data_IF_996380335789
#
_entry.id   IF_996380335789
#
_cell.length_a   1.000
_cell.length_b   1.000
_cell.length_c   1.000
_cell.angle_alpha   90.00
_cell.angle_beta   90.00
_cell.angle_gamma   90.00
#
_symmetry.space_group_name_H-M   'P 1'
#
loop_
_entity.id
_entity.type
_entity.pdbx_description
1 polymer ?
#
# COMPACT_ATOMS: atom_id res chain seq x y z
N UNK A 1 -47.10 -14.38 -11.09
CA UNK A 1 -46.13 -15.37 -12.04
C UNK A 1 -46.05 -14.78 -13.41
N UNK A 2 -44.74 -13.97 -13.27
CA UNK A 2 -44.02 -13.49 -14.06
C UNK A 2 -43.33 -14.44 -15.97
N UNK A 3 -44.43 -13.71 -16.81
CA UNK A 3 -44.25 -14.39 -18.02
C UNK A 3 -42.63 -14.60 -18.40
N UNK A 4 -42.19 -15.61 -18.11
CA UNK A 4 -41.36 -15.92 -19.19
C UNK A 4 -41.68 -16.33 -20.53
N UNK A 5 -40.76 -14.64 -21.00
CA UNK A 5 -40.22 -14.84 -22.47
C UNK A 5 -39.63 -15.21 -22.95
N UNK A 6 -39.90 -16.15 -23.42
CA UNK A 6 -38.57 -17.49 -24.05
C UNK A 6 -37.40 -16.44 -25.33
N UNK A 7 -36.26 -16.17 -24.60
CA UNK A 7 -35.28 -15.37 -26.02
C UNK A 7 -35.54 -16.59 -26.90
N UNK A 8 -36.28 -16.41 -28.23
CA UNK A 8 -35.57 -16.85 -29.18
C UNK A 8 -34.01 -16.35 -29.29
N UNK A 9 -33.24 -17.58 -29.49
CA UNK A 9 -31.69 -17.91 -29.81
C UNK A 9 -31.84 -17.76 -31.08
N UNK A 10 -31.37 -17.01 -31.92
CA UNK A 10 -30.89 -17.00 -33.34
C UNK A 10 -29.71 -18.43 -33.23
N UNK A 11 -30.12 -19.54 -34.79
CA UNK A 11 -30.00 -20.35 -35.06
C UNK A 11 -28.60 -20.40 -35.86
N UNK A 12 -28.20 -18.65 -36.36
CA UNK A 12 -27.33 -18.59 -37.19
C UNK A 12 -26.31 -18.16 -36.20
N UNK A 13 -24.89 -18.19 -36.28
CA UNK A 13 -24.06 -17.08 -35.34
C UNK A 13 -23.85 -16.13 -35.82
N UNK A 14 -23.61 -15.08 -35.30
CA UNK A 14 -23.43 -13.62 -35.81
C UNK A 14 -22.08 -13.41 -36.69
N UNK A 15 -22.42 -12.76 -37.65
CA UNK A 15 -21.25 -12.52 -38.87
C UNK A 15 -19.65 -12.49 -37.86
N UNK A 16 -18.86 -13.15 -38.04
CA UNK A 16 -17.63 -12.46 -37.02
C UNK A 16 -17.47 -11.03 -37.26
N UNK A 17 -17.06 -10.53 -35.95
CA UNK A 17 -16.77 -9.11 -36.03
C UNK A 17 -15.59 -8.49 -36.58
N UNK A 18 -15.40 -7.85 -37.15
CA UNK A 18 -14.22 -7.24 -38.18
C UNK A 18 -12.81 -7.11 -36.87
N UNK A 19 -12.56 -8.01 -37.06
CA UNK A 19 -10.79 -8.10 -36.03
C UNK A 19 -9.52 -7.74 -36.24
N UNK A 20 -8.44 -7.19 -36.26
CA UNK A 20 -7.24 -7.37 -36.99
C UNK A 20 -6.79 -9.09 -37.44
N UNK A 21 -6.38 -9.37 -38.63
CA UNK A 21 -5.75 -10.60 -39.21
C UNK A 21 -4.40 -11.19 -37.97
N UNK A 22 -4.88 -11.79 -37.63
CA UNK A 22 -3.96 -12.43 -37.12
C UNK A 22 -2.93 -13.58 -37.98
N UNK A 23 -1.51 -13.85 -37.65
CA UNK A 23 -1.17 -14.64 -38.50
C UNK A 23 -1.35 -16.28 -38.35
N UNK A 24 -0.14 -17.17 -38.59
CA UNK A 24 0.10 -18.11 -37.63
C UNK A 24 0.31 -18.25 -36.60
N UNK A 25 0.29 -19.56 -35.50
CA UNK A 25 0.25 -19.31 -34.07
C UNK A 25 0.92 -20.10 -33.74
N UNK A 26 2.59 -19.81 -34.00
CA UNK A 26 3.75 -20.04 -33.65
C UNK A 26 4.13 -19.42 -31.98
N UNK A 27 5.31 -20.55 -31.39
CA UNK A 27 6.11 -20.01 -30.21
C UNK A 27 6.24 -18.60 -30.50
N UNK A 28 6.65 -17.79 -31.13
CA UNK A 28 7.58 -16.33 -31.90
C UNK A 28 6.27 -15.70 -32.35
N UNK A 29 4.97 -16.20 -32.88
CA UNK A 29 4.07 -15.45 -33.20
C UNK A 29 2.70 -14.58 -32.32
N UNK A 30 2.93 -15.79 -31.14
CA UNK A 30 1.48 -15.75 -30.24
C UNK A 30 1.41 -14.69 -29.75
N UNK A 31 2.72 -13.73 -28.78
CA UNK A 31 2.94 -12.55 -28.04
C UNK A 31 2.16 -11.67 -28.92
N UNK A 32 2.86 -11.32 -30.23
CA UNK A 32 2.18 -10.26 -31.06
C UNK A 32 0.97 -10.65 -31.40
N UNK A 33 0.49 -11.72 -32.02
CA UNK A 33 -1.28 -11.97 -32.07
C UNK A 33 -1.65 -11.21 -30.88
N UNK A 34 -1.34 -12.07 -29.65
CA UNK A 34 -2.35 -11.53 -29.16
C UNK A 34 -2.45 -9.89 -28.53
N UNK A 35 -1.23 -8.93 -28.40
CA UNK A 35 -1.20 -7.48 -28.05
C UNK A 35 -1.89 -7.01 -29.38
N UNK A 36 -2.16 -7.43 -30.52
CA UNK A 36 -2.60 -6.85 -31.84
C UNK A 36 -4.32 -7.37 -31.07
N UNK A 37 -4.68 -8.17 -30.68
CA UNK A 37 -6.53 -8.49 -30.67
C UNK A 37 -6.45 -7.89 -29.60
N UNK A 38 -6.02 -7.40 -28.54
CA UNK A 38 -5.98 -6.61 -26.93
C UNK A 38 -5.68 -5.08 -27.43
N UNK A 39 -4.98 -4.73 -28.38
CA UNK A 39 -5.19 -3.20 -28.84
C UNK A 39 -6.04 -2.70 -29.72
N UNK A 40 -7.68 -3.48 -29.63
CA UNK A 40 -8.36 -2.66 -30.58
C UNK A 40 -9.72 -1.80 -30.21
N UNK A 41 -8.57 -0.97 -28.80
CA UNK A 41 -9.50 0.05 -28.21
C UNK A 41 -8.81 1.20 -28.27
N UNK A 42 -9.16 3.18 -28.06
CA UNK A 42 -9.27 3.81 -28.38
C UNK A 42 -8.47 4.27 -27.15
N UNK A 43 -8.13 3.85 -26.03
CA UNK A 43 -7.85 4.29 -24.32
C UNK A 43 -6.17 3.69 -24.78
N UNK A 44 -5.34 4.77 -25.09
CA UNK A 44 -3.88 4.73 -24.75
C UNK A 44 -3.24 4.23 -23.81
N UNK A 45 -3.53 4.68 -22.40
CA UNK A 45 -2.87 4.43 -21.55
C UNK A 45 -2.98 2.72 -20.72
N UNK A 46 -4.47 2.46 -20.90
CA UNK A 46 -5.01 1.05 -21.42
C UNK A 46 -3.94 -0.13 -21.99
N UNK A 47 -3.86 0.63 -23.38
CA UNK A 47 -2.96 0.00 -24.63
C UNK A 47 -1.58 -0.53 -23.81
N UNK A 48 -0.76 0.61 -23.43
CA UNK A 48 0.44 0.68 -23.63
C UNK A 48 0.75 -0.86 -21.69
N UNK A 49 -0.90 -0.42 -20.95
CA UNK A 49 -0.89 -1.66 -19.98
C UNK A 49 -0.59 -2.70 -20.31
N UNK A 50 -1.99 -3.22 -20.75
CA UNK A 50 -2.13 -4.35 -21.74
C UNK A 50 -0.77 -4.90 -22.52
N UNK A 51 -0.54 -4.39 -23.22
CA UNK A 51 0.63 -4.54 -23.93
C UNK A 51 2.04 -4.81 -23.58
N UNK A 52 1.88 -4.36 -22.08
CA UNK A 52 3.28 -4.42 -21.58
C UNK A 52 3.20 -5.77 -19.98
N UNK A 53 1.68 -6.09 -19.87
CA UNK A 53 0.90 -7.28 -18.85
C UNK A 53 1.93 -8.73 -20.17
N UNK A 54 1.19 -8.48 -21.32
CA UNK A 54 1.15 -9.76 -22.44
C UNK A 54 2.53 -10.34 -22.55
N UNK A 55 3.41 -8.65 -22.93
CA UNK A 55 4.78 -9.04 -23.61
C UNK A 55 5.44 -9.48 -21.82
N UNK A 56 5.43 -9.18 -20.49
CA UNK A 56 6.20 -9.74 -19.79
C UNK A 56 5.93 -10.91 -19.16
N UNK A 57 4.51 -11.28 -19.67
CA UNK A 57 4.03 -12.57 -18.99
C UNK A 57 4.41 -13.70 -20.10
N UNK A 58 4.33 -13.17 -21.53
CA UNK A 58 4.75 -14.24 -22.35
C UNK A 58 6.50 -14.51 -21.91
N UNK A 59 7.08 -13.23 -22.12
CA UNK A 59 8.35 -13.52 -22.10
C UNK A 59 8.77 -14.31 -20.70
N UNK A 60 8.25 -14.19 -19.18
CA UNK A 60 8.62 -15.07 -18.13
C UNK A 60 8.15 -16.26 -18.81
N UNK A 61 7.29 -16.79 -19.55
CA UNK A 61 6.88 -18.41 -19.50
C UNK A 61 7.96 -18.86 -20.51
N UNK A 62 8.11 -18.43 -21.82
CA UNK A 62 9.30 -18.34 -22.83
C UNK A 62 10.56 -18.50 -21.85
N UNK A 63 11.15 -17.87 -21.04
CA UNK A 63 12.26 -17.57 -20.21
C UNK A 63 12.40 -18.67 -19.07
N UNK A 64 11.67 -18.95 -19.01
CA UNK A 64 12.08 -20.35 -17.82
C UNK A 64 11.30 -21.24 -18.43
N UNK A 65 10.58 -21.30 -19.36
CA UNK A 65 10.04 -22.46 -20.19
C UNK A 65 9.10 -23.73 -19.50
N UNK A 66 8.22 -22.18 -18.83
CA UNK A 66 7.14 -22.88 -17.72
C UNK A 66 6.37 -24.36 -19.11
N UNK A 67 6.28 -25.40 -17.81
CA UNK A 67 5.17 -26.12 -18.12
C UNK A 67 3.94 -26.06 -17.53
N UNK A 68 3.31 -27.44 -18.49
CA UNK A 68 1.85 -27.37 -18.64
C UNK A 68 1.48 -27.91 -16.82
N UNK A 69 2.13 -28.33 -16.24
CA UNK A 69 2.24 -29.01 -14.81
C UNK A 69 2.02 -27.91 -13.81
N UNK A 70 3.36 -27.03 -14.29
CA UNK A 70 3.72 -25.68 -13.35
C UNK A 70 2.82 -24.52 -13.97
N UNK A 71 2.14 -24.63 -14.64
CA UNK A 71 1.52 -23.69 -15.48
C UNK A 71 -0.35 -24.02 -14.38
N UNK A 72 -0.54 -25.32 -14.36
CA UNK A 72 -2.30 -25.71 -13.60
C UNK A 72 -1.17 -25.53 -11.90
N UNK A 73 -0.54 -25.60 -11.62
CA UNK A 73 -0.66 -25.18 -10.08
C UNK A 73 -0.41 -23.80 -9.57
N UNK A 74 -0.17 -22.66 -10.90
CA UNK A 74 0.22 -21.55 -10.59
C UNK A 74 -1.43 -20.92 -10.51
N UNK A 75 -1.67 -21.67 -11.49
CA UNK A 75 -3.84 -21.19 -11.72
C UNK A 75 -4.34 -21.33 -10.37
N UNK A 76 -4.23 -22.85 -9.77
CA UNK A 76 -5.29 -23.42 -8.56
C UNK A 76 -4.30 -22.75 -7.47
N UNK A 77 -3.46 -21.62 -7.61
CA UNK A 77 -2.44 -21.33 -6.13
C UNK A 77 -3.78 -19.67 -6.56
N UNK A 78 -3.16 -19.07 -7.81
CA UNK A 78 -4.38 -18.10 -7.54
C UNK A 78 -5.90 -18.10 -8.04
N UNK A 79 -6.33 -19.25 -8.02
CA UNK A 79 -7.69 -19.35 -7.60
C UNK A 79 -7.77 -19.75 -6.40
N UNK A 80 -7.38 -19.97 -5.47
CA UNK A 80 -7.58 -20.71 -4.40
C UNK A 80 -7.54 -19.25 -3.46
N UNK A 81 -5.84 -18.06 -3.42
CA UNK A 81 -6.05 -16.63 -3.76
C UNK A 81 -7.18 -15.73 -4.02
N UNK A 82 -8.05 -15.84 -4.80
CA UNK A 82 -9.18 -15.50 -5.42
C UNK A 82 -10.19 -15.80 -4.15
N UNK A 83 -10.57 -17.26 -3.88
CA UNK A 83 -11.33 -17.77 -3.28
C UNK A 83 -11.26 -17.46 -1.60
N UNK A 84 -9.86 -17.31 -1.09
CA UNK A 84 -9.51 -16.64 0.23
C UNK A 84 -10.16 -15.10 0.47
N UNK A 85 -10.42 -14.29 -0.40
CA UNK A 85 -10.55 -12.68 -0.75
C UNK A 85 -12.15 -12.68 -0.08
N UNK A 86 -11.73 -11.50 1.05
CA UNK A 86 -13.68 -11.54 1.67
C UNK A 86 -13.49 -10.08 1.97
N UNK A 87 -15.01 -9.67 2.54
CA UNK A 87 -14.49 -7.99 2.69
C UNK A 87 -13.76 -7.42 3.53
N UNK A 88 -13.09 -8.23 4.70
CA UNK A 88 -12.30 -8.31 6.01
C UNK A 88 -10.46 -9.03 5.47
N UNK A 89 -10.36 -9.45 4.14
CA UNK A 89 -9.53 -10.22 4.04
C UNK A 89 -9.51 -10.16 2.38
N UNK A 90 -7.88 -9.15 2.31
CA UNK A 90 -7.63 -9.03 0.51
C UNK A 90 -6.41 -9.96 0.33
N UNK A 91 -6.61 -11.11 0.19
CA UNK A 91 -5.23 -12.45 -0.25
C UNK A 91 -4.76 -11.84 -1.48
N UNK A 92 -4.83 -11.48 -2.39
CA UNK A 92 -4.61 -10.94 -3.77
C UNK A 92 -3.68 -9.72 -2.91
N UNK A 93 -4.17 -8.60 -2.22
CA UNK A 93 -3.25 -7.35 -1.82
C UNK A 93 -2.32 -8.13 -1.28
N UNK A 94 -1.96 -8.91 -0.29
CA UNK A 94 -1.21 -9.59 0.55
C UNK A 94 -0.43 -10.46 -0.33
N UNK A 95 -0.71 -10.95 -1.54
CA UNK A 95 0.54 -11.68 -2.48
C UNK A 95 1.00 -10.09 -3.56
N UNK A 96 0.49 -9.31 -3.42
CA UNK A 96 1.07 -8.27 -3.74
C UNK A 96 2.13 -7.66 -2.91
N UNK A 97 2.16 -7.82 -1.47
CA UNK A 97 2.49 -7.39 -0.65
C UNK A 97 4.06 -8.01 -0.33
N UNK A 98 3.64 -9.41 -0.35
CA UNK A 98 5.00 -10.27 -0.05
C UNK A 98 5.67 -10.39 -1.56
N UNK A 99 5.15 -10.28 -2.68
CA UNK A 99 6.02 -10.11 -3.92
C UNK A 99 6.59 -8.79 -4.34
N UNK A 100 6.70 -7.54 -3.28
CA UNK A 100 7.08 -6.13 -2.93
C UNK A 100 6.47 -5.42 -4.72
N UNK A 101 5.37 -5.84 -5.02
CA UNK A 101 4.37 -4.81 -5.73
C UNK A 101 4.28 -3.84 -5.14
N UNK A 102 3.59 -4.07 -4.04
CA UNK A 102 2.82 -2.97 -3.53
C UNK A 102 3.66 -1.94 -2.69
N UNK A 103 4.46 -2.17 -2.43
CA UNK A 103 5.58 -1.11 -1.77
C UNK A 103 6.72 -0.13 -2.93
N UNK A 104 6.31 -1.18 -3.92
CA UNK A 104 7.07 -0.60 -5.54
C UNK A 104 6.13 0.18 -6.20
N UNK A 105 4.38 -0.02 -6.14
CA UNK A 105 4.17 0.81 -6.46
C UNK A 105 3.58 2.34 -6.14
N UNK A 106 3.60 2.13 -4.48
CA UNK A 106 3.15 3.43 -3.85
C UNK A 106 4.63 4.08 -3.67
N UNK A 107 6.07 3.53 -3.80
CA UNK A 107 7.09 4.09 -4.16
C UNK A 107 7.32 5.08 -5.51
N UNK A 108 7.09 4.85 -7.05
CA UNK A 108 6.69 5.03 -7.82
C UNK A 108 5.69 6.26 -7.72
N UNK A 109 4.72 6.29 -7.23
CA UNK A 109 2.91 6.94 -7.54
C UNK A 109 3.58 8.34 -6.37
N UNK A 110 3.99 8.12 -5.17
CA UNK A 110 3.93 9.23 -4.35
C UNK A 110 5.69 9.94 -4.17
N UNK A 111 6.28 9.75 -5.31
CA UNK A 111 7.36 10.40 -4.50
C UNK A 111 7.55 11.90 -3.75
N UNK A 112 8.59 12.02 -3.18
CA UNK A 112 9.03 12.80 -2.18
C UNK A 112 10.91 13.43 -2.38
N UNK A 113 10.40 14.78 -2.05
CA UNK A 113 12.08 15.13 -2.43
C UNK A 113 12.78 14.64 -0.97
N UNK A 114 14.01 14.84 -1.25
CA UNK A 114 14.75 14.32 0.20
C UNK A 114 14.25 14.61 1.77
N UNK A 115 14.13 15.92 1.59
CA UNK A 115 13.44 16.55 2.97
C UNK A 115 12.03 16.35 3.42
N UNK A 116 11.19 15.69 2.71
CA UNK A 116 9.99 15.22 3.13
C UNK A 116 10.27 14.02 3.55
N UNK A 117 9.03 14.06 4.87
CA UNK A 117 8.47 12.47 4.83
C UNK A 117 8.16 11.22 4.24
N UNK A 118 8.98 10.50 3.90
CA UNK A 118 8.58 9.28 2.90
C UNK A 118 7.55 8.75 3.43
N UNK A 119 6.74 8.19 2.13
CA UNK A 119 5.38 7.17 2.19
C UNK A 119 5.77 5.55 2.75
N UNK A 120 5.13 5.01 3.20
CA UNK A 120 5.30 2.93 2.85
C UNK A 120 3.63 3.13 2.87
N UNK A 121 3.61 1.21 2.97
CA UNK A 121 2.59 0.44 2.91
C UNK A 121 1.42 1.06 4.15
N UNK A 122 -0.14 1.36 3.36
CA UNK A 122 -1.13 1.72 4.20
C UNK A 122 -1.32 0.16 5.42
N UNK A 123 -1.38 -1.08 4.32
CA UNK A 123 -1.34 -2.47 5.07
C UNK A 123 -3.39 -2.31 5.27
N UNK A 124 -3.66 -3.22 5.44
CA UNK A 124 -5.20 -3.92 5.23
C UNK A 124 -6.02 -3.42 6.69
N UNK A 125 -5.63 -2.92 7.96
CA UNK A 125 -5.82 -2.62 8.79
C UNK A 125 -6.77 -1.32 9.02
N UNK A 126 -6.01 0.15 8.45
CA UNK A 126 -7.18 0.96 8.23
C UNK A 126 -8.90 0.97 8.32
N UNK A 127 -9.36 1.99 9.06
CA UNK A 127 -10.77 1.72 8.92
C UNK A 127 -11.12 3.69 9.18
N UNK A 128 -12.18 3.50 8.73
CA UNK A 128 -12.22 5.19 9.05
C UNK A 128 -13.56 5.40 9.92
N UNK A 129 -13.61 4.83 10.67
CA UNK A 129 -14.44 4.61 12.22
C UNK A 129 -13.45 5.37 13.26
N UNK A 130 -12.43 5.79 13.11
CA UNK A 130 -11.28 6.08 14.36
C UNK A 130 -12.33 7.58 14.61
N UNK A 131 -12.17 7.71 15.85
CA UNK A 131 -12.49 8.71 16.38
C UNK A 131 -11.45 10.12 16.73
N UNK A 132 -11.72 11.23 16.49
CA UNK A 132 -11.45 12.53 16.67
C UNK A 132 -10.68 12.31 18.35
N UNK A 133 -9.82 12.37 18.42
CA UNK A 133 -9.72 12.72 20.20
C UNK A 133 -8.99 14.26 20.07
N UNK A 134 -9.01 14.77 21.92
CA UNK A 134 -8.26 15.71 22.19
C UNK A 134 -6.91 15.25 22.44
N UNK A 135 -5.78 16.30 21.90
CA UNK A 135 -4.35 16.37 22.48
C UNK A 135 -3.98 15.93 23.44
N UNK A 136 -3.14 14.50 23.90
CA UNK A 136 -2.55 14.13 25.27
C UNK A 136 -3.53 12.84 25.59
N UNK A 137 -5.00 12.56 25.42
CA UNK A 137 -5.24 11.48 25.37
C UNK A 137 -5.45 10.17 24.92
N UNK A 138 -5.51 9.31 25.74
CA UNK A 138 -5.08 7.90 24.79
C UNK A 138 -6.45 7.30 24.15
N UNK A 139 -5.63 6.81 22.47
CA UNK A 139 -6.54 6.35 21.72
C UNK A 139 -6.69 4.67 21.97
N UNK A 140 -6.14 4.15 23.08
CA UNK A 140 -6.05 2.97 23.05
C UNK A 140 -6.51 2.62 24.86
N UNK A 141 -7.24 1.72 24.83
CA UNK A 141 -7.98 1.05 25.99
C UNK A 141 -6.94 0.74 26.93
N UNK A 142 -7.14 0.88 28.20
CA UNK A 142 -6.24 0.15 29.64
C UNK A 142 -5.86 -1.36 29.43
N UNK A 143 -4.66 -1.83 29.63
CA UNK A 143 -4.07 -2.84 29.54
C UNK A 143 -3.72 -3.43 28.43
N UNK A 144 -3.78 -2.60 26.90
CA UNK A 144 -3.66 -3.48 25.49
C UNK A 144 -2.06 -3.13 25.36
N UNK A 145 -1.46 -2.29 26.11
CA UNK A 145 0.27 -2.68 25.67
C UNK A 145 1.50 -1.96 26.74
N UNK A 146 2.43 -1.79 26.74
CA UNK A 146 3.05 -0.63 27.19
C UNK A 146 2.93 0.74 27.52
N UNK A 147 2.55 1.54 27.86
CA UNK A 147 2.43 3.22 27.48
C UNK A 147 3.36 3.92 26.80
N UNK A 148 2.73 4.58 25.80
CA UNK A 148 3.79 4.94 25.02
C UNK A 148 2.73 6.77 24.92
N UNK A 149 3.93 7.64 24.90
CA UNK A 149 3.84 9.04 24.45
C UNK A 149 4.69 9.55 23.09
N UNK A 150 4.14 9.94 22.17
CA UNK A 150 4.36 10.73 20.94
C UNK A 150 4.46 11.96 20.69
N UNK A 151 5.43 12.69 21.04
CA UNK A 151 5.10 14.12 20.62
C UNK A 151 6.06 14.28 19.27
N UNK A 152 5.41 15.37 18.85
CA UNK A 152 5.90 15.41 17.19
C UNK A 152 5.29 17.18 16.68
N UNK A 153 5.75 17.43 15.31
CA UNK A 153 5.76 18.62 14.94
C UNK A 153 5.29 17.89 12.80
N UNK A 154 4.44 18.66 12.79
CA UNK A 154 4.05 18.49 11.50
C UNK A 154 4.51 19.96 10.65
N UNK A 155 5.23 19.76 9.69
CA UNK A 155 5.82 20.81 8.95
C UNK A 155 6.04 20.77 7.48
N UNK A 156 5.79 22.20 6.59
CA UNK A 156 6.77 22.03 5.62
C UNK A 156 8.49 21.45 5.50
N UNK A 157 8.75 21.59 4.03
CA UNK A 157 10.52 21.25 4.40
C UNK A 157 11.13 22.14 4.68
N UNK A 158 10.53 23.27 4.26
CA UNK A 158 11.24 24.67 4.99
C UNK A 158 11.29 24.85 6.71
N UNK A 159 10.05 24.27 7.30
CA UNK A 159 9.93 23.95 8.54
C UNK A 159 8.75 24.92 9.09
N UNK A 160 7.92 25.61 7.90
CA UNK A 160 6.70 26.06 7.95
C UNK A 160 5.57 24.91 8.68
N UNK A 161 5.07 25.68 9.89
CA UNK A 161 4.36 24.90 10.31
C UNK A 161 2.71 24.50 9.54
N UNK A 162 2.56 23.18 9.83
CA UNK A 162 1.17 22.70 8.94
C UNK A 162 -0.19 22.74 10.42
N UNK A 163 -0.89 23.28 10.56
CA UNK A 163 -1.49 23.56 11.54
C UNK A 163 -3.05 23.01 11.20
N UNK A 164 -4.04 22.72 12.18
CA UNK A 164 -5.22 22.10 11.41
C UNK A 164 -5.30 20.45 10.56
N UNK A 165 -3.96 20.12 10.84
CA UNK A 165 -3.93 19.09 9.74
C UNK A 165 -4.26 17.58 10.85
N UNK A 166 -4.85 16.60 10.16
CA UNK A 166 -5.39 15.47 10.81
C UNK A 166 -4.00 14.35 10.52
N UNK A 167 -3.68 13.61 11.57
CA UNK A 167 -2.84 12.84 12.20
C UNK A 167 -3.88 11.49 12.76
N UNK A 168 -3.64 10.44 11.41
CA UNK A 168 -4.59 9.62 11.87
C UNK A 168 -3.39 8.43 12.28
N UNK A 169 -3.68 8.10 13.12
CA UNK A 169 -3.11 6.67 13.92
C UNK A 169 -3.33 5.27 14.48
N UNK A 170 -3.05 3.93 13.86
CA UNK A 170 -3.53 3.10 14.27
C UNK A 170 -2.25 2.02 14.38
N UNK A 171 -2.17 1.01 15.18
CA UNK A 171 -1.33 -0.12 15.16
C UNK A 171 -1.81 -1.08 16.31
N UNK A 172 -1.38 -2.26 16.06
CA UNK A 172 -1.26 -3.60 16.87
C UNK A 172 -1.24 -3.79 18.26
N UNK A 173 -2.46 -3.92 19.10
CA UNK A 173 -1.77 -4.31 20.53
C UNK A 173 -0.57 -5.32 21.27
N UNK A 174 -0.52 -5.37 22.28
CA UNK A 174 0.15 -6.27 23.01
C UNK A 174 0.44 -8.07 22.24
N UNK A 175 -0.93 -8.29 21.94
CA UNK A 175 -0.63 -9.85 20.96
C UNK A 175 -0.51 -9.07 19.79
N UNK A 176 -0.58 -8.47 19.49
CA UNK A 176 0.34 -8.37 17.61
C UNK A 176 -1.32 -8.46 17.09
N UNK A 177 -2.75 -8.01 17.38
CA UNK A 177 -3.41 -8.08 16.44
C UNK A 177 -4.20 -6.56 16.50
N UNK A 178 -4.47 -6.40 15.71
CA UNK A 178 -5.78 -4.87 15.30
C UNK A 178 -7.16 -5.55 15.88
N UNK A 179 -7.73 -4.38 16.10
CA UNK A 179 -9.17 -4.41 16.64
C UNK A 179 -10.11 -4.91 16.02
N UNK A 180 -9.55 -4.93 14.83
CA UNK A 180 -10.51 -5.21 13.57
C UNK A 180 -10.11 -6.78 13.30
N UNK A 181 -9.24 -6.90 13.96
CA UNK A 181 -9.09 -9.01 13.86
C UNK A 181 -9.70 -9.48 14.98
N UNK A 182 -10.52 -8.68 16.00
CA UNK A 182 -11.30 -9.22 17.02
C UNK A 182 -12.37 -9.84 16.68
N UNK A 183 -13.48 -10.26 17.10
CA UNK A 183 -14.51 -11.24 16.59
C UNK A 183 -15.70 -10.86 16.65
N UNK A 184 -14.90 -9.81 18.17
CA UNK A 184 -16.43 -9.16 19.06
C UNK A 184 -15.94 -7.67 19.14
N UNK A 185 -15.40 -7.37 18.22
CA UNK A 185 -15.24 -5.64 18.01
C UNK A 185 -16.27 -4.81 17.90
N UNK A 186 -16.68 -4.01 18.75
CA UNK A 186 -17.49 -3.32 19.35
C UNK A 186 -17.49 -1.52 19.32
N UNK A 187 -16.35 -1.22 19.32
CA UNK A 187 -15.65 0.10 18.97
C UNK A 187 -14.34 -0.13 17.84
N UNK A 188 -14.04 1.25 17.67
CA UNK A 188 -12.68 1.88 17.37
C UNK A 188 -11.46 1.50 18.87
N UNK A 189 -10.50 0.55 18.40
CA UNK A 189 -9.58 0.51 19.70
C UNK A 189 -8.11 0.69 18.97
N UNK A 190 -6.88 1.20 19.68
CA UNK A 190 -5.58 1.24 18.88
C UNK A 190 -5.50 1.99 17.78
N UNK A 191 -6.61 3.03 17.53
CA UNK A 191 -6.83 3.83 16.80
C UNK A 191 -7.19 5.08 17.16
N UNK A 192 -7.05 6.38 16.28
CA UNK A 192 -7.42 7.54 16.61
C UNK A 192 -6.81 8.79 15.91
N UNK A 193 -7.80 10.01 15.62
CA UNK A 193 -7.01 11.10 14.96
C UNK A 193 -7.12 12.26 15.75
N UNK A 194 -5.27 12.71 15.65
CA UNK A 194 -5.72 14.10 16.47
C UNK A 194 -5.16 15.03 15.09
N UNK A 195 -5.75 16.38 15.78
CA UNK A 195 -5.41 17.59 14.73
C UNK A 195 -4.59 18.35 15.07
N UNK A 196 -3.27 18.52 14.24
CA UNK A 196 -2.13 19.70 14.63
C UNK A 196 -2.56 21.02 15.61
N UNK A 197 -1.59 21.36 16.31
CA UNK A 197 -2.17 22.84 16.85
C UNK A 197 -1.34 23.97 15.59
N UNK A 198 -2.00 24.94 16.67
CA UNK A 198 -1.65 26.22 15.41
C UNK A 198 -0.11 26.51 15.19
N UNK A 199 0.98 25.42 15.80
CA UNK A 199 2.18 25.34 15.49
C UNK A 199 2.97 24.53 15.04
N UNK A 200 1.63 23.68 14.29
CA UNK A 200 2.01 22.39 13.90
C UNK A 200 2.49 21.20 15.02
N UNK A 201 2.53 21.38 16.30
CA UNK A 201 2.33 20.01 17.19
C UNK A 201 1.33 19.49 17.35
N UNK A 202 1.73 18.20 17.62
CA UNK A 202 0.67 17.01 18.37
C UNK A 202 1.14 15.87 19.18
N UNK A 203 0.22 16.04 20.25
CA UNK A 203 0.57 15.00 20.88
C UNK A 203 -0.16 13.70 21.01
N UNK A 204 -0.07 12.53 20.59
CA UNK A 204 -0.85 11.24 21.30
C UNK A 204 -0.20 10.64 22.37
N UNK A 205 -1.01 9.69 23.02
CA UNK A 205 -1.11 8.43 23.85
C UNK A 205 -1.20 7.02 23.51
N UNK A 206 -0.54 6.05 23.21
CA UNK A 206 -1.38 5.20 22.74
C UNK A 206 -0.20 4.08 23.88
N UNK A 207 0.25 3.08 23.06
CA UNK A 207 0.82 2.10 23.79
C UNK A 207 2.08 1.33 22.55
N UNK A 208 2.63 1.13 22.81
CA UNK A 208 4.19 0.21 22.35
C UNK A 208 3.83 -1.11 21.43
N UNK A 209 3.71 -0.79 19.73
CA UNK A 209 3.28 -2.11 19.30
C UNK A 209 4.70 -3.11 19.41
N UNK A 210 3.90 -4.19 18.94
CA UNK A 210 4.88 -5.53 19.01
C UNK A 210 4.98 -6.22 17.76
N UNK A 211 5.96 -6.78 17.26
CA UNK A 211 6.43 -7.54 15.67
C UNK A 211 4.88 -8.67 16.14
N UNK A 212 4.07 -8.57 14.63
CA UNK A 212 3.03 -9.72 14.40
C UNK A 212 3.22 -10.65 13.01
N UNK A 213 2.33 -11.58 12.82
CA UNK A 213 2.94 -12.13 11.79
C UNK A 213 2.06 -11.97 10.48
N UNK A 214 1.89 -11.61 9.23
CA UNK A 214 0.94 -11.41 8.65
C UNK A 214 -0.08 -12.32 8.46
N UNK A 215 -1.42 -12.41 8.00
CA UNK A 215 -2.32 -13.94 7.28
C UNK A 215 -1.52 -15.28 7.03
N UNK A 216 -0.95 -16.36 7.60
CA UNK A 216 -0.22 -16.42 6.71
C UNK A 216 -1.10 -18.61 7.01
N UNK A 217 -2.42 -18.34 7.19
CA UNK A 217 -3.24 -19.29 7.07
C UNK A 217 -3.80 -19.66 5.46
N UNK A 218 -3.52 -18.59 4.65
CA UNK A 218 -3.96 -19.20 3.27
C UNK A 218 -3.00 -19.46 2.10
N UNK A 219 -3.55 -19.11 0.58
CA UNK A 219 -2.13 -19.65 0.30
C UNK A 219 -0.93 -18.73 0.13
N UNK A 220 -1.09 -17.43 -0.20
CA UNK A 220 0.24 -16.52 0.67
C UNK A 220 1.21 -17.47 1.67
N UNK A 221 0.41 -17.57 2.78
CA UNK A 221 1.11 -18.12 3.81
C UNK A 221 1.84 -19.65 3.53
N UNK A 222 1.37 -20.14 2.45
CA UNK A 222 1.93 -21.53 2.14
C UNK A 222 2.78 -21.42 1.44
N UNK A 223 2.69 -20.38 0.19
CA UNK A 223 4.26 -19.94 -0.42
C UNK A 223 4.94 -19.51 0.26
N UNK A 224 4.98 -18.42 1.52
CA UNK A 224 6.04 -18.26 2.19
C UNK A 224 6.90 -19.15 2.93
N UNK A 225 5.87 -20.36 2.84
CA UNK A 225 6.40 -21.40 3.90
C UNK A 225 7.18 -22.56 3.06
N UNK A 226 6.55 -22.71 1.29
CA UNK A 226 7.49 -23.56 0.51
C UNK A 226 8.87 -23.05 0.54
N UNK A 227 8.92 -21.67 0.35
CA UNK A 227 10.34 -20.43 0.18
C UNK A 227 10.72 -20.40 1.39
N UNK A 228 10.31 -21.22 2.89
CA UNK A 228 11.31 -20.48 3.48
C UNK A 228 11.56 -19.16 4.37
N UNK A 229 10.76 -18.53 3.65
CA UNK A 229 10.47 -16.87 4.45
C UNK A 229 9.29 -17.15 5.43
N UNK A 230 9.63 -16.38 6.37
CA UNK A 230 8.42 -15.81 7.69
C UNK A 230 7.78 -14.88 7.77
N UNK A 231 6.15 -15.39 8.15
CA UNK A 231 5.12 -13.81 7.68
C UNK A 231 5.22 -12.68 8.56
N UNK A 232 6.00 -12.40 9.55
CA UNK A 232 6.62 -11.62 10.53
C UNK A 232 6.92 -9.71 9.92
N UNK A 233 6.23 -9.10 10.54
CA UNK A 233 6.58 -7.56 10.02
C UNK A 233 7.07 -6.96 11.48
N UNK A 234 8.34 -6.34 11.29
CA UNK A 234 8.95 -5.71 12.66
C UNK A 234 7.48 -4.98 13.37
N UNK A 235 7.62 -4.41 14.51
CA UNK A 235 6.98 -3.68 15.51
C UNK A 235 6.82 -2.51 14.76
N UNK A 236 6.12 -1.98 14.12
CA UNK A 236 5.48 -0.79 14.15
C UNK A 236 4.08 -0.04 14.53
N UNK A 237 3.94 1.49 13.68
CA UNK A 237 2.92 2.50 13.79
C UNK A 237 3.05 2.87 12.92
N UNK A 238 1.33 2.73 12.34
CA UNK A 238 0.88 3.37 10.76
C UNK A 238 0.39 4.75 10.92
N UNK A 239 0.28 5.77 10.07
CA UNK A 239 -0.23 7.00 10.08
C UNK A 239 -0.56 7.24 8.93
N UNK A 240 -1.95 8.23 8.92
CA UNK A 240 -2.17 9.02 7.91
C UNK A 240 -2.17 10.26 8.22
N UNK A 241 -1.64 11.29 7.17
CA UNK A 241 -1.36 12.47 7.62
C UNK A 241 -1.70 13.24 6.15
N UNK A 242 -3.36 14.03 7.00
CA UNK A 242 -4.53 14.70 5.73
C UNK A 242 -4.05 16.01 6.18
N UNK A 243 -4.08 16.78 5.19
CA UNK A 243 -4.59 18.73 5.12
C UNK A 243 -4.83 18.67 3.75
N UNK A 244 -6.44 19.87 3.39
CA UNK A 244 -6.67 20.38 2.03
C UNK A 244 -5.60 21.06 1.30
N UNK A 245 -5.37 20.58 0.32
CA UNK A 245 -4.23 21.25 -0.19
C UNK A 245 -2.78 20.58 0.08
N UNK A 246 -2.75 19.63 0.87
CA UNK A 246 -1.44 19.06 1.29
C UNK A 246 -1.40 17.68 0.27
N UNK A 247 -0.73 17.27 0.03
CA UNK A 247 -0.65 15.67 -0.21
C UNK A 247 -0.85 14.63 1.15
N UNK A 248 -1.55 14.03 0.38
CA UNK A 248 -2.25 12.95 1.57
C UNK A 248 -0.71 11.88 1.97
N UNK A 249 -0.42 11.88 3.22
CA UNK A 249 0.74 11.07 3.47
C UNK A 249 0.48 9.48 4.21
N UNK A 250 0.86 9.14 3.40
CA UNK A 250 0.41 7.30 4.22
C UNK A 250 1.93 6.92 4.63
N UNK A 251 2.18 6.72 5.87
CA UNK A 251 3.21 5.65 6.31
C UNK A 251 3.35 5.22 7.58
N UNK A 252 4.67 4.77 8.02
CA UNK A 252 4.29 3.92 9.37
C UNK A 252 6.01 4.32 9.67
N UNK A 253 6.12 3.82 11.32
CA UNK A 253 7.51 3.88 11.75
C UNK A 253 7.16 3.03 12.24
N UNK A 254 8.97 2.39 12.04
CA UNK A 254 9.46 1.28 12.84
C UNK A 254 10.35 0.86 13.80
N UNK A 255 9.98 -0.03 14.80
CA UNK A 255 10.80 0.05 16.08
C UNK A 255 12.14 -0.58 15.58
N UNK A 256 13.63 0.45 15.47
CA UNK A 256 14.89 0.17 15.13
C UNK A 256 15.67 -1.06 16.19
N UNK A 257 16.47 -2.21 15.43
CA UNK A 257 16.39 -2.90 16.26
C UNK A 257 15.84 -4.16 16.61
N UNK A 258 14.31 -4.28 16.02
CA UNK A 258 13.25 -4.99 15.72
C UNK A 258 14.09 -7.00 15.24
N UNK A 259 13.66 -7.49 15.88
CA UNK A 259 14.38 -8.96 15.09
C UNK A 259 14.08 -9.12 13.93
N UNK A 260 12.89 -8.89 13.43
CA UNK A 260 12.53 -8.52 11.66
C UNK A 260 12.62 -7.00 10.79
N UNK A 261 13.28 -6.25 11.53
CA UNK A 261 13.51 -4.80 11.08
C UNK A 261 14.58 -5.14 9.47
N UNK A 262 14.99 -5.93 9.12
CA UNK A 262 16.01 -6.17 7.71
C UNK A 262 14.94 -7.01 7.64
N UNK A 263 13.99 -7.42 7.74
CA UNK A 263 13.46 -9.24 7.16
C UNK A 263 12.26 -8.99 6.80
N UNK A 264 11.21 -7.62 7.20
CA UNK A 264 9.51 -7.74 6.96
C UNK A 264 9.23 -8.42 5.43
N UNK A 265 8.31 -8.90 6.09
CA UNK A 265 7.73 -9.87 4.91
C UNK A 265 7.16 -9.41 4.00
N UNK A 266 6.60 -8.01 3.76
CA UNK A 266 6.33 -6.98 2.79
C UNK A 266 6.81 -5.96 2.36
N UNK A 267 8.03 -5.93 3.34
CA UNK A 267 9.21 -5.18 2.91
C UNK A 267 8.83 -3.56 2.99
N UNK A 268 8.63 -3.14 4.30
CA UNK A 268 8.09 -1.89 4.56
C UNK A 268 8.82 -0.94 5.10
N UNK A 269 10.20 -1.87 5.56
CA UNK A 269 10.89 -0.97 6.18
C UNK A 269 11.70 0.13 5.59
N UNK A 270 12.01 1.24 5.85
CA UNK A 270 12.76 2.35 5.04
C UNK A 270 13.65 2.72 6.54
N UNK A 271 14.77 2.98 6.26
CA UNK A 271 15.70 3.51 7.16
C UNK A 271 15.50 4.81 8.01
N UNK A 272 14.86 6.00 6.98
CA UNK A 272 14.46 6.89 7.19
C UNK A 272 12.83 6.84 8.42
N UNK A 273 12.20 5.76 8.64
CA UNK A 273 11.14 6.08 9.32
C UNK A 273 11.60 4.43 10.31
N UNK A 274 12.77 4.60 10.76
CA UNK A 274 13.25 4.02 11.95
C UNK A 274 13.04 4.54 13.27
N UNK A 275 12.77 3.99 14.18
CA UNK A 275 12.57 5.17 15.55
C UNK A 275 12.87 4.33 17.07
N UNK A 276 13.51 5.04 17.71
CA UNK A 276 13.84 4.46 18.74
C UNK A 276 13.01 5.51 19.88
N UNK A 277 12.79 4.14 21.09
CA UNK A 277 12.07 5.13 22.10
C UNK A 277 12.93 5.72 23.03
N UNK A 278 12.28 6.53 23.89
CA UNK A 278 13.41 7.30 25.24
C UNK A 278 12.46 6.85 26.49
N UNK A 279 12.75 7.00 27.71
CA UNK A 279 12.18 6.90 28.71
C UNK A 279 11.73 8.38 29.33
N UNK A 280 10.37 8.28 29.69
CA UNK A 280 9.69 9.35 29.20
C UNK A 280 9.55 11.24 30.19
N UNK A 281 10.45 10.22 31.69
CA UNK A 281 10.91 11.20 32.50
C UNK A 281 9.93 11.49 33.18
N UNK A 282 10.55 12.34 34.23
CA UNK A 282 9.13 12.94 35.19
C UNK A 282 8.72 14.39 34.91
N UNK A 283 9.28 15.11 34.45
CA UNK A 283 8.37 16.01 33.69
C UNK A 283 7.56 16.04 32.76
N UNK A 284 7.71 15.09 31.71
CA UNK A 284 6.16 14.75 30.85
C UNK A 284 5.15 13.74 31.46
N UNK A 285 6.08 13.13 32.42
CA UNK A 285 5.18 12.28 33.71
C UNK A 285 3.87 12.60 34.17
N UNK A 286 4.50 13.79 34.95
CA UNK A 286 3.72 14.49 35.23
C UNK A 286 2.39 15.56 34.36
N UNK A 287 3.69 16.13 33.66
CA UNK A 287 2.45 16.77 32.62
C UNK A 287 1.24 16.05 32.12
N UNK A 288 1.19 14.55 31.73
CA UNK A 288 0.56 13.75 31.09
C UNK A 288 -0.49 12.99 31.92
N UNK A 289 0.06 12.42 33.20
CA UNK A 289 -0.61 11.95 34.10
C UNK A 289 -0.05 10.70 33.87
N UNK A 290 0.98 10.05 33.28
CA UNK A 290 2.03 8.86 33.04
C UNK A 290 2.87 8.93 34.42
N UNK A 291 3.58 7.24 33.30
CA UNK A 291 4.86 6.55 34.87
C UNK A 291 6.30 7.56 33.92
N UNK A 292 7.24 7.81 34.88
CA UNK A 292 8.66 8.28 34.61
C UNK A 292 9.01 7.14 33.52
N UNK A 293 8.80 6.12 33.96
CA UNK A 293 9.38 4.77 32.90
C UNK A 293 8.43 4.69 31.75
N UNK A 294 7.41 5.33 31.68
CA UNK A 294 6.41 5.09 30.41
C UNK A 294 7.38 5.19 28.64
N UNK A 295 7.17 4.76 27.76
CA UNK A 295 7.99 5.22 26.62
C UNK A 295 7.52 6.12 25.66
N UNK A 296 8.43 6.83 25.17
CA UNK A 296 8.50 8.46 24.41
C UNK A 296 9.00 7.87 23.41
N UNK A 297 8.12 8.63 22.58
CA UNK A 297 8.78 9.32 20.67
C UNK A 297 9.01 10.51 20.73
N UNK A 298 9.97 10.95 20.22
CA UNK A 298 9.78 12.42 19.18
C UNK A 298 10.27 12.19 18.13
N UNK A 299 8.90 12.16 17.44
CA UNK A 299 9.06 12.18 15.83
C UNK A 299 8.47 13.61 15.07
N UNK A 300 8.85 13.89 13.93
CA UNK A 300 8.68 15.06 13.56
C UNK A 300 8.13 14.65 11.93
N UNK A 301 6.98 15.03 11.44
CA UNK A 301 6.54 14.82 10.20
C UNK A 301 6.89 16.02 8.95
N UNK A 302 7.03 15.51 7.91
CA UNK A 302 7.03 16.47 6.82
C UNK A 302 6.56 16.43 5.67
N UNK A 303 5.57 17.09 5.33
CA UNK A 303 4.29 16.79 4.42
C UNK A 303 4.79 18.10 2.80
N UNK A 304 4.22 17.96 2.07
CA UNK A 304 4.80 18.84 0.85
C UNK A 304 3.05 19.00 -0.03
N UNK A 305 2.79 19.81 -0.83
CA UNK A 305 1.41 20.32 -1.54
C UNK A 305 1.23 19.10 -2.26
N UNK A 306 -0.44 19.51 -2.82
CA UNK A 306 -0.58 18.70 -3.67
C UNK A 306 -0.02 18.53 -5.16
N UNK A 307 0.07 19.72 -5.80
CA UNK A 307 0.88 20.12 -6.44
C UNK A 307 2.49 20.17 -7.05
N UNK A 308 3.45 20.41 -5.47
CA UNK A 308 4.78 19.79 -5.32
C UNK A 308 4.87 18.02 -5.56
N UNK A 309 3.84 17.41 -4.91
CA UNK A 309 3.53 16.14 -5.39
C UNK A 309 3.45 15.41 -6.76
N UNK A 310 2.71 15.99 -7.35
CA UNK A 310 2.65 16.02 -8.35
C UNK A 310 3.24 16.49 -9.75
N UNK A 311 4.15 17.51 -9.51
CA UNK A 311 5.06 18.25 -10.26
C UNK A 311 6.28 17.54 -9.86
N UNK A 312 6.71 17.00 -8.71
CA UNK A 312 8.00 15.56 -8.80
C UNK A 312 7.38 14.61 -9.92
N UNK A 313 6.44 13.46 -9.38
CA UNK A 313 5.87 12.54 -9.83
C UNK A 313 5.98 12.91 -11.36
N UNK A 314 5.49 13.92 -12.27
CA UNK A 314 5.38 14.08 -13.38
C UNK A 314 7.02 14.29 -13.84
N UNK A 315 8.05 14.65 -13.16
CA UNK A 315 9.42 15.25 -13.94
C UNK A 315 9.87 13.64 -13.49
N UNK A 316 9.63 12.98 -12.40
CA UNK A 316 10.48 11.47 -12.06
C UNK A 316 9.91 10.36 -13.73
N UNK A 317 8.60 10.81 -14.21
CA UNK A 317 8.16 9.81 -14.86
C UNK A 317 8.63 10.15 -16.16
N UNK A 318 9.05 11.96 -16.18
CA UNK A 318 9.82 11.80 -17.82
C UNK A 318 10.93 11.94 -17.86
N UNK A 319 12.01 11.61 -16.24
CA UNK A 319 13.34 11.38 -16.53
C UNK A 319 13.22 9.60 -16.93
N UNK A 320 12.18 8.82 -16.21
CA UNK A 320 12.03 7.47 -16.26
C UNK A 320 11.72 6.99 -18.18
N UNK A 321 11.28 8.22 -18.91
CA UNK A 321 11.14 7.91 -19.89
C UNK A 321 12.34 8.23 -20.92
N UNK A 322 13.18 8.87 -20.42
CA UNK A 322 14.41 9.30 -21.47
C UNK A 322 15.44 8.21 -21.81
N UNK A 323 15.27 7.03 -20.72
CA UNK A 323 15.90 6.15 -20.86
C UNK A 323 15.14 4.84 -21.53
N UNK A 324 14.12 5.01 -22.43
CA UNK A 324 12.91 3.94 -22.63
C UNK A 324 12.83 4.47 -24.01
N UNK A 325 12.52 3.38 -24.74
CA UNK A 325 11.98 3.60 -26.29
C UNK A 325 11.45 5.13 -26.42
N UNK A 326 12.11 5.05 -28.36
CA UNK A 326 11.74 6.81 -28.78
C UNK A 326 10.13 6.85 -29.13
N UNK A 327 9.02 5.87 -28.81
CA UNK A 327 7.67 6.06 -28.91
C UNK A 327 6.49 6.32 -27.63
N UNK A 328 7.45 6.64 -26.39
CA UNK A 328 6.39 7.49 -25.30
C UNK A 328 6.04 8.69 -25.12
N UNK A 329 5.08 9.11 -24.56
CA UNK A 329 4.55 10.39 -24.01
C UNK A 329 4.17 10.66 -22.33
N UNK A 330 4.29 11.66 -21.93
CA UNK A 330 3.21 11.52 -20.78
C UNK A 330 1.96 12.26 -21.34
N UNK A 331 0.95 11.66 -20.67
CA UNK A 331 -0.46 11.95 -21.06
C UNK A 331 -0.69 12.94 -19.97
N UNK A 332 -2.21 13.75 -19.75
CA UNK A 332 -2.62 14.60 -19.06
C UNK A 332 -2.52 14.31 -17.37
N UNK A 333 -2.78 13.33 -17.18
CA UNK A 333 -2.08 13.17 -15.55
C UNK A 333 -0.55 12.77 -15.62
N UNK A 334 0.45 13.24 -16.43
CA UNK A 334 1.81 13.13 -16.01
C UNK A 334 2.21 11.35 -15.85
N UNK A 335 1.04 10.19 -17.05
CA UNK A 335 1.40 9.53 -16.86
C UNK A 335 2.13 8.36 -18.37
N UNK A 336 2.93 7.84 -18.24
CA UNK A 336 3.74 7.40 -19.70
C UNK A 336 2.50 6.39 -20.95
N UNK A 337 2.37 6.33 -21.64
CA UNK A 337 1.42 6.19 -23.02
C UNK A 337 2.39 6.42 -24.08
N UNK A 338 1.73 5.01 -24.93
CA UNK A 338 2.64 5.69 -26.65
C UNK A 338 1.85 6.74 -26.78
N UNK A 339 2.36 7.59 -27.81
CA UNK A 339 2.34 8.44 -28.95
C UNK A 339 1.38 8.08 -29.53
N UNK A 340 0.26 9.08 -29.91
CA UNK A 340 -0.80 8.27 -31.21
C UNK A 340 -0.36 8.44 -32.34
N UNK A 341 -0.43 7.12 -32.80
CA UNK A 341 0.35 7.28 -34.04
C UNK A 341 -0.14 8.05 -35.24
N UNK A 342 0.34 8.95 -35.78
CA UNK A 342 -0.22 10.27 -36.40
C UNK A 342 -0.91 9.74 -37.46
#
# INVERSE_FOLDING_TARGET
>A
MPSSTKKTISKEPPPPPKGPKITEMTDDTITKNTILVNSQHTNMRLLFLLQKVVQHLHDFAIETRLTTEEWEVAIQFLTDTGKMCSDIRQEFVLLSDVMGLSVLVDSISHPKPPNATIGTLLGPFHTHDAAEMHQGDSICSDGRGEPLLIEGLLTEPDGTPVADAAIDLWHCDANGLYDTQYPNRDHPDMRGIVKTNNNGSFIIKCTRPVAYPIPHDGPVGKLLQKINRHPYRPAHIHFIIEKEGYDRLITALYAKGDPYETSDAVFGVKTSLLYTLDKLGTEKAKKYGMDPEDWYLKWHFKIITKDEAKKLMVQKNQEALTGAATNLILNADGLPEPSPLD
#
